data_IF_254836934510
#
_entry.id   IF_254836934510
#
_cell.length_a   1.000
_cell.length_b   1.000
_cell.length_c   1.000
_cell.angle_alpha   90.00
_cell.angle_beta   90.00
_cell.angle_gamma   90.00
#
_symmetry.space_group_name_H-M   'P 1'
#
loop_
_entity.id
_entity.type
_entity.pdbx_description
1 polymer ?
#
# COMPACT_ATOMS: atom_id res chain seq x y z
N UNK A 1 22.34 19.60 -18.16
CA UNK A 1 21.65 18.43 -17.86
C UNK A 1 20.27 19.18 -17.13
N UNK A 2 19.06 18.14 -17.39
CA UNK A 2 17.72 18.26 -16.88
C UNK A 2 18.13 17.46 -15.51
N UNK A 3 17.44 18.63 -14.53
CA UNK A 3 17.08 17.57 -13.25
C UNK A 3 16.36 16.70 -13.34
N UNK A 4 16.55 15.26 -12.61
CA UNK A 4 15.79 13.94 -12.30
C UNK A 4 14.52 14.75 -11.76
N UNK A 5 13.32 13.97 -11.55
CA UNK A 5 12.03 13.98 -10.78
C UNK A 5 12.02 12.55 -10.11
N UNK A 6 13.15 11.81 -10.18
CA UNK A 6 13.40 10.46 -9.44
C UNK A 6 13.29 10.76 -7.43
N UNK A 7 13.92 11.85 -7.09
CA UNK A 7 13.83 11.99 -5.77
C UNK A 7 12.24 12.02 -5.34
N UNK A 8 11.31 12.43 -5.84
CA UNK A 8 9.88 12.43 -5.57
C UNK A 8 9.20 11.06 -5.40
N UNK A 9 9.38 10.24 -6.32
CA UNK A 9 9.10 8.80 -5.96
C UNK A 9 9.82 7.98 -5.55
N UNK A 10 11.58 8.25 -5.39
CA UNK A 10 12.03 7.67 -4.05
C UNK A 10 11.93 7.53 -2.76
N UNK A 11 11.71 9.01 -2.39
CA UNK A 11 10.88 9.15 -0.76
C UNK A 11 9.58 8.62 -0.73
N UNK A 12 8.60 8.40 -1.61
CA UNK A 12 7.63 7.49 -1.00
C UNK A 12 7.97 6.05 -1.32
N UNK A 13 9.15 5.77 -1.90
CA UNK A 13 9.70 4.32 -2.30
C UNK A 13 10.19 4.20 -0.92
N UNK A 14 10.91 4.69 -0.37
CA UNK A 14 12.02 4.64 0.87
C UNK A 14 10.83 4.49 1.58
N UNK A 15 10.05 5.50 2.09
CA UNK A 15 8.62 5.46 3.10
C UNK A 15 8.11 4.12 2.85
N UNK A 16 7.40 3.94 2.12
CA UNK A 16 6.62 2.49 1.67
C UNK A 16 7.61 1.42 2.42
N UNK A 17 9.09 1.33 1.81
CA UNK A 17 9.92 0.22 2.31
C UNK A 17 10.40 0.20 3.58
N UNK A 18 9.57 1.11 4.01
CA UNK A 18 10.18 1.11 6.08
C UNK A 18 8.23 0.53 6.44
N UNK A 19 7.51 0.42 6.06
CA UNK A 19 6.47 0.57 6.43
C UNK A 19 6.22 -1.08 6.37
N UNK A 20 6.67 -1.54 4.76
CA UNK A 20 7.15 -3.09 4.60
C UNK A 20 7.86 -3.47 5.39
N UNK A 21 8.52 -2.91 5.99
CA UNK A 21 9.74 -3.84 6.69
C UNK A 21 9.41 -3.83 8.00
N UNK A 22 8.55 -2.92 8.43
CA UNK A 22 7.87 -3.09 9.85
C UNK A 22 6.72 -3.44 10.00
N UNK A 23 5.78 -3.54 9.01
CA UNK A 23 4.46 -4.24 9.79
C UNK A 23 3.81 -5.03 8.46
N UNK A 24 4.75 -5.57 7.42
CA UNK A 24 3.59 -6.21 6.40
C UNK A 24 3.91 -7.61 7.12
N UNK A 25 5.54 -8.06 7.86
CA UNK A 25 5.07 -9.12 7.71
C UNK A 25 4.34 -9.71 9.36
N UNK A 26 3.65 -8.89 10.07
CA UNK A 26 2.62 -9.22 11.20
C UNK A 26 1.32 -8.81 10.67
N UNK A 27 0.90 -8.15 9.73
CA UNK A 27 0.00 -7.98 9.01
C UNK A 27 -0.28 -9.06 7.83
N UNK A 28 0.36 -9.78 7.26
CA UNK A 28 0.59 -11.09 6.51
C UNK A 28 0.17 -11.73 7.75
N UNK A 29 1.00 -12.57 8.63
CA UNK A 29 0.39 -13.43 9.40
C UNK A 29 -0.44 -13.75 9.75
N UNK A 30 -1.12 -12.39 10.28
CA UNK A 30 -2.36 -12.59 11.14
C UNK A 30 -3.65 -12.31 10.28
N UNK A 31 -3.30 -11.87 9.02
CA UNK A 31 -4.68 -11.80 7.98
C UNK A 31 -4.74 -12.90 7.13
N UNK A 32 -3.74 -13.03 6.34
CA UNK A 32 -3.01 -13.84 5.33
C UNK A 32 -2.97 -15.45 6.02
N UNK A 33 -2.57 -15.50 7.36
CA UNK A 33 -2.36 -17.11 8.15
C UNK A 33 -3.37 -17.18 8.94
N UNK A 34 -2.81 -16.55 10.25
CA UNK A 34 -3.12 -17.16 11.69
C UNK A 34 -5.53 -16.85 11.56
N UNK A 35 -5.81 -16.05 10.87
CA UNK A 35 -7.31 -15.60 11.20
C UNK A 35 -7.66 -17.06 9.60
N UNK A 36 -7.33 -17.11 8.97
CA UNK A 36 -7.55 -17.97 7.74
C UNK A 36 -7.91 -19.60 8.36
N UNK A 37 -6.61 -19.27 8.98
CA UNK A 37 -6.51 -20.97 9.63
C UNK A 37 -7.24 -21.47 10.74
N UNK A 38 -8.15 -20.56 11.25
CA UNK A 38 -8.61 -21.02 12.03
C UNK A 38 -7.77 -20.34 13.82
N UNK A 39 -6.33 -20.53 13.53
CA UNK A 39 -5.55 -21.11 15.05
C UNK A 39 -5.56 -19.11 15.84
N UNK A 40 -6.55 -17.95 15.30
CA UNK A 40 -6.86 -17.19 16.04
C UNK A 40 -8.48 -17.18 16.24
N UNK A 41 -8.80 -16.74 16.85
CA UNK A 41 -10.95 -16.91 17.35
C UNK A 41 -11.08 -15.72 15.74
N UNK A 42 -12.16 -16.55 15.10
CA UNK A 42 -12.88 -15.84 13.87
C UNK A 42 -13.44 -14.05 14.58
N UNK A 43 -13.54 -14.26 15.60
CA UNK A 43 -13.91 -13.17 16.20
C UNK A 43 -13.19 -11.97 16.57
N UNK A 44 -11.60 -12.28 16.39
CA UNK A 44 -10.77 -11.04 16.42
C UNK A 44 -10.38 -10.48 15.33
N UNK A 45 -11.02 -11.02 14.00
CA UNK A 45 -11.32 -10.14 12.86
C UNK A 45 -12.20 -9.81 11.83
N UNK A 46 -13.59 -9.92 13.05
CA UNK A 46 -15.57 -10.33 12.62
C UNK A 46 -15.23 -8.88 11.64
N UNK A 47 -16.16 -8.86 11.32
CA UNK A 47 -16.32 -7.71 9.89
C UNK A 47 -16.85 -6.70 10.65
N UNK A 48 -17.80 -6.57 11.56
CA UNK A 48 -18.28 -5.32 12.86
C UNK A 48 -16.96 -4.75 13.19
N UNK A 49 -16.25 -5.25 13.83
CA UNK A 49 -14.98 -4.95 14.23
C UNK A 49 -14.11 -4.24 13.33
N UNK A 50 -13.74 -5.18 12.12
CA UNK A 50 -13.06 -4.60 11.11
C UNK A 50 -13.23 -2.92 10.41
N UNK A 51 -15.02 -2.86 10.67
CA UNK A 51 -15.55 -1.82 10.40
C UNK A 51 -15.40 -0.86 11.10
N UNK A 52 -15.71 -1.14 12.33
CA UNK A 52 -15.87 -0.46 13.67
C UNK A 52 -13.85 0.73 13.71
N UNK A 53 -12.86 -0.28 13.20
CA UNK A 53 -11.74 0.27 13.13
C UNK A 53 -11.56 1.28 12.12
N UNK A 54 -12.27 0.81 10.18
CA UNK A 54 -12.26 1.57 9.37
C UNK A 54 -12.89 2.73 9.68
N UNK A 55 -13.50 2.52 10.30
CA UNK A 55 -14.60 4.03 10.08
C UNK A 55 -14.16 5.14 11.52
N UNK A 56 -12.81 4.44 12.48
CA UNK A 56 -12.33 5.68 13.25
C UNK A 56 -11.39 6.39 12.37
N UNK A 57 -11.33 7.65 12.78
CA UNK A 57 -10.58 8.81 12.17
C UNK A 57 -8.42 8.26 12.04
N UNK A 58 -8.15 7.42 13.47
CA UNK A 58 -7.01 6.57 13.77
C UNK A 58 -7.22 5.17 12.32
N UNK A 59 -7.69 4.69 13.07
CA UNK A 59 -7.86 3.02 12.00
C UNK A 59 -8.18 3.38 10.29
N UNK A 60 -8.77 4.96 10.09
CA UNK A 60 -8.25 5.07 8.30
C UNK A 60 -7.14 5.43 8.23
N UNK A 61 -6.43 6.22 8.98
CA UNK A 61 -5.08 6.88 8.75
C UNK A 61 -3.92 5.81 8.85
N UNK A 62 -4.26 4.56 9.56
CA UNK A 62 -3.33 3.13 9.82
C UNK A 62 -3.44 2.48 8.58
N UNK A 63 -4.87 2.14 8.15
CA UNK A 63 -5.21 1.68 7.13
C UNK A 63 -4.55 2.68 5.72
N UNK A 64 -4.60 3.59 5.91
CA UNK A 64 -4.63 4.34 4.21
C UNK A 64 -2.66 4.30 4.43
N UNK A 65 -2.10 4.45 5.37
CA UNK A 65 -0.35 4.04 5.28
C UNK A 65 -0.19 2.46 5.49
N UNK A 66 -0.95 1.98 5.56
CA UNK A 66 -0.54 0.71 5.14
C UNK A 66 -1.01 0.00 3.82
N UNK A 67 -1.93 0.39 2.94
CA UNK A 67 -1.82 0.03 1.77
C UNK A 67 -1.17 1.35 0.70
N UNK A 68 -1.37 2.55 0.81
CA UNK A 68 -0.95 3.35 -0.34
C UNK A 68 0.70 3.28 -0.31
N UNK A 69 1.45 3.31 0.93
CA UNK A 69 3.02 3.38 1.15
C UNK A 69 3.48 2.07 0.45
N UNK A 70 2.63 0.97 0.97
CA UNK A 70 3.57 -0.50 0.09
C UNK A 70 3.39 -0.62 -1.24
N UNK A 71 2.42 0.12 -1.98
CA UNK A 71 2.08 0.08 -3.38
C UNK A 71 2.80 0.84 -3.71
N UNK A 72 3.82 2.07 -3.17
CA UNK A 72 4.61 2.98 -4.57
C UNK A 72 5.75 2.22 -4.22
N UNK A 73 6.19 1.47 -2.94
CA UNK A 73 7.15 0.83 -2.82
C UNK A 73 7.31 -0.11 -3.74
N UNK A 74 6.30 -0.99 -3.68
CA UNK A 74 6.47 -2.36 -5.00
C UNK A 74 6.08 -1.60 -6.47
N UNK A 75 5.42 -0.73 -6.68
CA UNK A 75 5.64 -0.20 -8.19
C UNK A 75 6.51 0.29 -8.80
N UNK A 76 7.34 1.37 -7.22
CA UNK A 76 8.63 1.57 -7.58
C UNK A 76 9.47 0.59 -8.21
N UNK A 77 9.76 -0.49 -7.47
CA UNK A 77 10.76 -1.65 -7.46
C UNK A 77 10.40 -2.24 -8.55
N UNK A 78 9.24 -2.67 -9.36
CA UNK A 78 8.59 -3.26 -10.48
C UNK A 78 9.01 -2.74 -11.71
N UNK A 79 8.80 -0.98 -11.57
CA UNK A 79 9.05 0.11 -12.73
C UNK A 79 10.43 -0.29 -13.28
N UNK A 80 11.70 0.07 -11.83
CA UNK A 80 13.14 -0.06 -11.96
C UNK A 80 13.56 -1.81 -12.20
N UNK A 81 12.98 -2.44 -11.97
CA UNK A 81 12.92 -3.90 -12.36
C UNK A 81 12.98 -4.42 -13.61
N UNK A 82 12.17 -3.98 -14.23
CA UNK A 82 12.21 -3.91 -16.01
C UNK A 82 13.28 -3.21 -16.28
N UNK A 83 14.00 -2.66 -15.92
CA UNK A 83 15.52 -2.60 -16.71
C UNK A 83 16.04 -3.52 -16.15
N UNK A 84 16.23 -3.82 -15.32
CA UNK A 84 17.04 -5.06 -14.78
C UNK A 84 16.72 -6.32 -15.14
N UNK A 85 15.85 -6.62 -16.26
CA UNK A 85 15.48 -7.77 -16.96
C UNK A 85 15.55 -7.39 -17.78
N UNK A 86 16.15 -6.42 -18.34
CA UNK A 86 16.62 -6.08 -20.31
C UNK A 86 15.23 -5.47 -20.80
N UNK A 87 14.13 -5.10 -20.31
CA UNK A 87 13.16 -4.24 -21.11
C UNK A 87 13.27 -2.63 -21.15
N UNK A 88 13.18 -2.34 -21.96
CA UNK A 88 13.65 -1.08 -22.20
C UNK A 88 12.50 -0.09 -21.50
N UNK A 89 13.02 0.47 -20.67
CA UNK A 89 11.50 1.23 -20.01
C UNK A 89 11.54 2.54 -20.54
N UNK A 90 10.42 2.93 -20.50
CA UNK A 90 9.29 3.73 -21.60
C UNK A 90 8.49 4.96 -20.41
N UNK A 91 8.11 6.19 -21.39
CA UNK A 91 7.07 6.86 -20.14
C UNK A 91 5.90 6.06 -20.01
N UNK A 92 5.57 5.02 -20.93
CA UNK A 92 4.25 4.56 -20.64
C UNK A 92 4.48 3.69 -19.45
N UNK A 93 5.70 3.37 -19.40
CA UNK A 93 6.06 1.82 -18.18
C UNK A 93 6.05 2.97 -17.00
N UNK A 94 6.11 4.24 -16.80
CA UNK A 94 6.67 5.10 -15.87
C UNK A 94 4.79 5.40 -15.15
N UNK A 95 4.14 5.87 -16.50
CA UNK A 95 2.88 6.13 -15.98
C UNK A 95 2.13 4.87 -15.84
N UNK A 96 2.06 3.90 -16.07
CA UNK A 96 1.22 2.65 -15.94
C UNK A 96 1.66 2.25 -14.19
N UNK A 97 3.16 1.56 -13.81
CA UNK A 97 3.28 1.60 -12.51
C UNK A 97 2.83 2.82 -11.53
N UNK A 98 3.40 4.49 -11.89
CA UNK A 98 3.14 5.20 -10.95
C UNK A 98 1.77 5.99 -10.56
N UNK A 99 1.04 5.20 -11.90
CA UNK A 99 -0.35 6.22 -12.19
C UNK A 99 -1.18 4.52 -11.34
N UNK A 100 -1.08 3.34 -11.17
CA UNK A 100 -1.57 2.56 -10.56
C UNK A 100 -1.30 2.65 -9.11
N UNK A 101 -0.29 2.95 -8.67
CA UNK A 101 -0.12 3.46 -7.15
C UNK A 101 -0.89 4.54 -6.61
N UNK A 102 -0.75 5.25 -7.64
CA UNK A 102 -1.69 6.86 -7.10
C UNK A 102 -3.31 6.39 -7.45
N UNK A 103 -3.61 5.90 -8.13
CA UNK A 103 -5.09 4.97 -8.79
C UNK A 103 -5.02 4.83 -7.12
N UNK A 104 -4.37 2.89 -6.66
CA UNK A 104 -4.73 2.64 -5.74
C UNK A 104 -4.89 3.43 -4.28
N UNK A 105 -3.80 4.80 -4.27
CA UNK A 105 -3.89 5.39 -3.04
C UNK A 105 -5.61 6.55 -3.15
N UNK A 106 -5.52 6.85 -4.41
CA UNK A 106 -6.75 7.36 -4.55
C UNK A 106 -8.21 7.29 -3.96
N UNK A 107 -8.38 5.75 -4.94
CA UNK A 107 -9.34 5.18 -3.82
C UNK A 107 -9.56 4.72 -2.30
N UNK A 108 -8.46 4.10 -1.86
CA UNK A 108 -8.11 4.20 -0.47
C UNK A 108 -8.80 5.16 0.07
N UNK A 109 -7.87 6.32 -0.25
CA UNK A 109 -8.73 7.53 0.99
C UNK A 109 -9.90 7.90 0.02
N UNK A 110 -10.45 7.62 -0.68
CA UNK A 110 -12.02 7.80 -1.31
C UNK A 110 -13.02 7.14 -0.37
N UNK A 111 -12.45 5.62 0.04
CA UNK A 111 -13.30 4.78 0.45
C UNK A 111 -13.21 4.76 2.13
N UNK A 112 -12.39 5.18 3.07
CA UNK A 112 -12.23 5.34 4.03
C UNK A 112 -12.50 6.51 4.28
N UNK A 113 -12.49 8.12 3.44
CA UNK A 113 -13.20 9.26 3.57
C UNK A 113 -14.81 8.72 3.94
N UNK A 114 -15.34 8.02 3.11
CA UNK A 114 -17.16 7.12 3.13
C UNK A 114 -16.80 7.21 4.69
N UNK A 115 -16.17 5.74 4.75
CA UNK A 115 -17.08 5.27 6.12
C UNK A 115 -16.17 6.45 7.42
N UNK A 116 -15.67 7.30 7.37
CA UNK A 116 -15.50 8.24 8.48
C UNK A 116 -16.39 9.18 8.74
N UNK A 117 -16.78 9.85 7.39
CA UNK A 117 -17.89 10.74 7.54
C UNK A 117 -19.27 9.77 7.72
N UNK A 118 -19.57 8.54 8.02
CA UNK A 118 -20.78 8.25 8.35
C UNK A 118 -21.11 8.36 9.70
#
# INVERSE_FOLDING_TARGET
MRRSDEPIYWGLFGAGGMVVAMLLPVIVLITGLLVPMGIMDVETMSYERALEFASSWWGACILLVIIALPIWHGMHRIYHGLHDLGIHTTKLHHYVFYGFAFLVSAITVGLLMVLVLQ
#
